data_IF_024170351721
#
_entry.id   IF_024170351721
#
_cell.length_a   1.000
_cell.length_b   1.000
_cell.length_c   1.000
_cell.angle_alpha   90.00
_cell.angle_beta   90.00
_cell.angle_gamma   90.00
#
_symmetry.space_group_name_H-M   'P 1'
#
loop_
_entity.id
_entity.type
_entity.pdbx_description
1 polymer ?
#
# COMPACT_ATOMS: atom_id res chain seq x y z
N UNK A 1 -37.31 -41.28 22.94
CA UNK A 1 -36.82 -40.06 22.23
C UNK A 1 -36.10 -38.88 23.16
N UNK A 2 -34.64 -39.57 22.63
CA UNK A 2 -33.39 -39.08 23.17
C UNK A 2 -32.48 -38.69 21.95
N UNK A 3 -32.42 -37.16 22.00
CA UNK A 3 -31.70 -36.36 20.88
C UNK A 3 -30.14 -36.16 21.68
N UNK A 4 -29.00 -36.89 20.91
CA UNK A 4 -27.81 -36.86 21.42
C UNK A 4 -26.92 -35.67 20.32
N UNK A 5 -27.26 -34.39 21.38
CA UNK A 5 -26.78 -33.28 20.72
C UNK A 5 -24.69 -33.56 20.91
N UNK A 6 -24.05 -32.97 19.30
CA UNK A 6 -22.53 -33.16 19.23
C UNK A 6 -22.05 -32.13 19.05
N UNK A 7 -20.99 -31.27 19.49
CA UNK A 7 -20.62 -29.65 19.49
C UNK A 7 -19.99 -29.76 17.79
N UNK A 8 -19.93 -28.63 17.50
CA UNK A 8 -19.11 -27.85 16.62
C UNK A 8 -17.26 -27.99 17.29
N UNK A 9 -16.44 -28.53 15.97
CA UNK A 9 -15.19 -27.77 15.85
C UNK A 9 -14.45 -28.16 14.50
N UNK A 10 -14.24 -26.91 14.26
CA UNK A 10 -13.99 -26.85 13.50
C UNK A 10 -12.25 -27.77 12.57
N UNK A 11 -12.49 -27.97 11.76
CA UNK A 11 -10.72 -27.84 10.88
C UNK A 11 -11.18 -27.85 9.25
N UNK A 12 -10.72 -26.54 8.44
CA UNK A 12 -10.73 -26.19 6.86
C UNK A 12 -9.59 -26.99 6.82
N UNK A 13 -10.02 -28.12 6.20
CA UNK A 13 -8.81 -29.37 5.42
C UNK A 13 -8.33 -28.10 3.97
N UNK A 14 -7.15 -27.87 4.85
CA UNK A 14 -5.83 -27.26 4.00
C UNK A 14 -5.51 -28.77 3.91
N UNK A 15 -5.73 -29.01 2.62
CA UNK A 15 -5.39 -30.56 1.82
C UNK A 15 -3.88 -30.06 1.21
N UNK A 16 -2.72 -30.95 2.01
CA UNK A 16 -1.56 -30.94 1.40
C UNK A 16 -1.73 -31.20 0.26
N UNK A 17 -1.64 -30.40 -0.88
CA UNK A 17 -1.56 -30.56 -2.27
C UNK A 17 0.08 -30.78 -2.31
N UNK A 18 1.11 -31.93 -2.05
CA UNK A 18 2.30 -32.12 -3.21
C UNK A 18 2.00 -31.59 -4.37
N UNK A 19 2.54 -30.41 -4.30
CA UNK A 19 2.65 -30.09 -5.86
C UNK A 19 4.27 -30.11 -6.19
N UNK A 20 4.59 -31.24 -6.94
CA UNK A 20 5.99 -31.53 -7.59
C UNK A 20 5.58 -30.25 -8.85
N UNK A 21 6.85 -29.45 -8.57
CA UNK A 21 7.20 -28.20 -9.54
C UNK A 21 7.26 -27.08 -8.83
N UNK A 22 8.35 -26.05 -8.73
CA UNK A 22 9.02 -25.24 -8.01
C UNK A 22 8.28 -24.15 -7.93
N UNK A 23 6.90 -23.96 -7.03
CA UNK A 23 5.95 -22.54 -7.03
C UNK A 23 6.94 -21.39 -7.35
N UNK A 24 6.82 -20.30 -8.47
CA UNK A 24 7.49 -19.67 -8.50
C UNK A 24 6.88 -18.38 -7.30
N UNK A 25 7.94 -18.07 -6.48
CA UNK A 25 7.66 -17.06 -5.46
C UNK A 25 7.02 -15.76 -6.08
N UNK A 26 6.09 -15.65 -6.67
CA UNK A 26 5.18 -14.67 -6.82
C UNK A 26 4.99 -13.84 -5.92
N UNK A 27 5.58 -12.55 -5.37
CA UNK A 27 5.43 -11.90 -4.44
C UNK A 27 4.47 -11.13 -4.32
N UNK A 28 3.03 -11.77 -4.09
CA UNK A 28 1.60 -11.54 -4.66
C UNK A 28 1.23 -10.45 -3.47
N UNK A 29 1.99 -10.26 -2.53
CA UNK A 29 1.65 -9.09 -1.60
C UNK A 29 2.46 -7.99 -2.25
N UNK A 30 3.03 -7.64 -3.17
CA UNK A 30 3.78 -6.46 -3.70
C UNK A 30 3.36 -5.93 -4.72
N UNK A 31 2.03 -6.75 -6.09
CA UNK A 31 1.51 -6.73 -6.53
C UNK A 31 0.57 -5.32 -6.30
N UNK A 32 -0.30 -5.40 -5.58
CA UNK A 32 -1.08 -4.15 -5.48
C UNK A 32 -0.28 -3.17 -5.20
N UNK A 33 1.00 -2.86 -4.45
CA UNK A 33 1.66 -1.50 -4.37
C UNK A 33 2.51 -1.63 -6.05
N UNK A 34 2.96 -2.56 -6.52
CA UNK A 34 3.37 -2.30 -8.03
C UNK A 34 2.63 -1.56 -8.95
N UNK A 35 1.21 -1.73 -8.72
CA UNK A 35 0.49 -1.31 -9.88
C UNK A 35 0.30 0.00 -9.13
N UNK A 36 0.09 0.27 -7.77
CA UNK A 36 -0.08 1.85 -7.82
C UNK A 36 0.97 2.22 -7.94
N UNK A 37 2.46 2.14 -7.93
CA UNK A 37 3.89 2.86 -8.05
C UNK A 37 3.85 3.05 -9.98
N UNK A 38 3.45 2.13 -10.53
CA UNK A 38 3.41 2.33 -12.13
C UNK A 38 1.99 3.29 -12.30
N UNK A 39 1.26 3.24 -11.27
CA UNK A 39 0.01 4.54 -12.10
C UNK A 39 0.58 6.39 -11.18
N UNK A 40 1.37 6.07 -10.43
CA UNK A 40 2.07 7.24 -10.01
C UNK A 40 3.08 7.77 -10.60
N UNK A 41 4.26 6.93 -11.40
CA UNK A 41 4.85 7.05 -12.08
C UNK A 41 4.81 6.36 -13.49
N UNK A 42 4.56 7.35 -14.45
CA UNK A 42 4.94 7.04 -16.07
C UNK A 42 5.52 5.87 -15.65
N UNK A 43 5.43 4.33 -16.49
CA UNK A 43 5.26 3.13 -16.79
C UNK A 43 7.01 3.08 -16.95
N UNK A 44 7.81 4.64 -18.01
CA UNK A 44 9.20 4.66 -18.28
C UNK A 44 10.20 5.06 -16.87
N UNK A 45 9.46 5.70 -16.26
CA UNK A 45 10.02 6.08 -15.08
C UNK A 45 9.90 5.27 -13.89
N UNK A 46 8.82 4.70 -13.50
CA UNK A 46 8.85 3.54 -12.09
C UNK A 46 10.11 3.33 -11.22
N UNK A 47 10.63 2.33 -12.11
CA UNK A 47 11.85 1.66 -11.64
C UNK A 47 13.13 2.37 -11.27
N UNK A 48 13.31 3.90 -11.87
CA UNK A 48 14.16 4.49 -11.75
C UNK A 48 14.15 5.51 -10.49
N UNK A 49 12.67 5.87 -10.08
CA UNK A 49 11.95 6.78 -9.28
C UNK A 49 11.94 5.61 -7.75
N UNK A 50 11.71 4.41 -8.05
CA UNK A 50 11.36 3.11 -6.96
C UNK A 50 12.56 3.01 -6.23
N UNK A 51 13.84 3.09 -7.42
CA UNK A 51 15.29 2.56 -6.96
C UNK A 51 15.99 3.61 -6.46
N UNK A 52 15.62 5.22 -6.36
CA UNK A 52 16.12 5.95 -5.91
C UNK A 52 15.50 5.88 -4.28
N UNK A 53 13.96 5.95 -4.12
CA UNK A 53 13.15 6.10 -2.48
C UNK A 53 13.37 4.89 -1.60
N UNK A 54 13.69 3.65 -2.63
CA UNK A 54 13.98 2.25 -1.63
C UNK A 54 15.69 2.23 -1.54
N UNK A 55 16.49 3.07 -2.24
CA UNK A 55 17.68 2.52 -2.18
C UNK A 55 18.37 1.18 -2.34
N UNK A 56 17.59 0.89 -3.73
CA UNK A 56 18.04 -0.57 -4.12
C UNK A 56 18.61 -0.24 -5.59
N UNK A 57 18.94 -0.95 -5.98
CA UNK A 57 19.73 -0.92 -7.49
C UNK A 57 18.40 -1.20 -8.28
N UNK A 58 18.28 -0.57 -9.74
CA UNK A 58 17.59 -0.78 -10.72
C UNK A 58 17.10 -1.74 -10.85
N UNK A 59 18.50 -2.94 -11.31
CA UNK A 59 17.92 -4.53 -11.17
C UNK A 59 17.32 -5.14 -10.12
N UNK A 60 17.72 -4.76 -9.17
CA UNK A 60 16.65 -5.34 -8.27
C UNK A 60 15.23 -5.24 -8.07
N UNK A 61 14.86 -3.68 -8.57
CA UNK A 61 13.71 -3.14 -8.69
C UNK A 61 12.84 -3.77 -9.77
N UNK A 62 13.82 -4.05 -10.80
CA UNK A 62 13.15 -4.49 -12.15
C UNK A 62 12.63 -5.74 -11.82
N UNK A 63 13.16 -6.74 -10.89
CA UNK A 63 12.91 -8.44 -10.42
C UNK A 63 11.56 -8.25 -9.61
N UNK A 64 11.43 -6.86 -8.92
CA UNK A 64 10.26 -6.53 -8.22
C UNK A 64 9.12 -6.44 -8.83
N UNK A 65 9.19 -5.34 -10.28
CA UNK A 65 7.99 -5.61 -10.74
C UNK A 65 7.61 -6.44 -12.03
N UNK A 66 8.82 -7.64 -12.07
CA UNK A 66 8.89 -8.91 -12.95
C UNK A 66 8.12 -9.73 -11.71
N UNK A 67 7.63 -9.88 -10.35
CA UNK A 67 7.01 -10.30 -9.59
C UNK A 67 8.25 -11.95 -9.47
N UNK A 68 9.59 -11.36 -9.67
CA UNK A 68 10.65 -12.62 -8.95
C UNK A 68 11.09 -12.51 -7.97
N UNK A 69 10.97 -11.38 -7.08
CA UNK A 69 11.53 -11.30 -5.59
C UNK A 69 10.59 -9.81 -4.66
N UNK A 70 10.53 -9.84 -3.47
CA UNK A 70 9.73 -8.41 -2.94
C UNK A 70 10.87 -7.66 -2.59
N UNK A 71 10.68 -6.42 -2.18
CA UNK A 71 11.35 -5.57 -1.51
C UNK A 71 11.48 -6.51 0.06
N UNK A 72 12.40 -6.10 0.62
CA UNK A 72 12.99 -6.77 1.97
C UNK A 72 12.36 -5.25 3.05
N UNK A 73 12.24 -5.65 4.15
CA UNK A 73 11.77 -4.52 5.40
C UNK A 73 12.55 -3.38 5.36
N UNK A 74 13.77 -3.08 5.17
CA UNK A 74 14.52 -1.71 4.76
C UNK A 74 14.05 -1.25 3.79
N UNK A 75 13.71 -1.72 2.82
CA UNK A 75 13.02 -1.42 1.68
C UNK A 75 11.87 -0.44 1.57
N UNK A 76 11.09 -1.47 2.09
CA UNK A 76 9.59 -0.99 2.27
C UNK A 76 9.48 -0.23 2.71
N UNK A 77 10.09 0.12 4.39
CA UNK A 77 10.70 1.23 5.54
C UNK A 77 10.60 2.80 4.63
N UNK A 78 11.64 2.49 3.99
CA UNK A 78 12.37 3.51 3.07
C UNK A 78 10.96 4.20 1.84
N UNK A 79 10.42 3.35 1.29
CA UNK A 79 9.06 3.68 0.79
C UNK A 79 8.04 3.96 1.48
N UNK A 80 7.76 3.64 2.49
CA UNK A 80 6.78 3.96 3.43
C UNK A 80 6.96 5.76 4.18
N UNK A 81 8.05 5.63 4.08
CA UNK A 81 8.56 7.40 4.67
C UNK A 81 9.21 8.19 3.65
N UNK A 82 9.07 8.48 2.01
CA UNK A 82 9.03 9.16 1.56
C UNK A 82 7.74 9.67 0.88
N UNK A 83 7.78 10.62 0.42
CA UNK A 83 6.46 11.70 0.22
C UNK A 83 5.13 10.69 -0.29
N UNK A 84 5.73 9.61 -0.94
CA UNK A 84 4.56 8.32 -1.70
C UNK A 84 4.26 8.03 -0.51
N UNK A 85 4.57 7.57 0.37
CA UNK A 85 4.28 6.46 1.38
C UNK A 85 2.91 6.27 1.92
N UNK A 86 2.12 7.35 1.94
CA UNK A 86 0.71 7.15 2.25
C UNK A 86 0.00 6.27 1.11
N UNK A 87 0.48 6.25 -0.27
CA UNK A 87 0.22 5.69 -1.42
C UNK A 87 0.55 4.08 -1.65
N UNK A 88 1.44 3.93 -0.82
CA UNK A 88 2.13 2.75 -0.47
C UNK A 88 1.20 1.96 0.48
N UNK A 89 1.45 2.48 1.61
CA UNK A 89 0.03 2.15 2.91
C UNK A 89 -1.41 2.05 2.26
N UNK A 90 -1.77 2.58 1.56
CA UNK A 90 -3.41 2.42 1.30
C UNK A 90 -3.28 1.21 0.32
N UNK A 91 -2.09 1.18 -0.85
CA UNK A 91 -2.64 0.09 -1.31
C UNK A 91 -2.16 -1.22 -0.70
N UNK A 92 -1.18 -1.51 0.38
CA UNK A 92 -0.84 -2.59 1.01
C UNK A 92 -2.53 -3.33 1.98
N UNK A 93 -3.30 -1.94 2.42
CA UNK A 93 -4.29 -2.19 2.36
C UNK A 93 -6.18 -2.14 2.11
N UNK A 94 -5.18 -2.28 0.54
CA UNK A 94 -6.10 -2.50 -0.45
C UNK A 94 -7.07 -3.75 -0.61
N UNK A 95 -8.56 -3.63 -0.56
CA UNK A 95 -9.56 -4.48 -0.10
C UNK A 95 -9.64 -5.38 1.11
N UNK A 96 -8.79 -4.73 2.19
CA UNK A 96 -8.99 -5.04 3.37
C UNK A 96 -10.23 -4.42 4.37
N UNK A 97 -11.21 -5.27 4.30
CA UNK A 97 -12.63 -4.79 4.67
C UNK A 97 -12.83 -4.92 6.34
N UNK A 98 -11.44 -4.79 6.81
CA UNK A 98 -11.26 -4.66 8.65
C UNK A 98 -12.24 -3.60 8.86
N UNK A 99 -12.31 -3.34 10.13
CA UNK A 99 -12.66 -2.18 10.65
C UNK A 99 -11.59 -1.13 11.00
N UNK A 100 -10.56 -1.65 11.35
CA UNK A 100 -9.28 -0.62 11.69
C UNK A 100 -8.79 -0.20 10.43
N UNK A 101 -8.95 -0.98 8.91
CA UNK A 101 -8.20 -0.54 7.62
C UNK A 101 -9.12 0.34 7.58
N UNK A 102 -10.36 0.88 7.64
CA UNK A 102 -11.21 1.97 7.64
C UNK A 102 -10.95 3.06 8.42
N UNK A 103 -10.53 2.75 9.69
CA UNK A 103 -9.92 3.88 10.47
C UNK A 103 -8.86 4.58 10.07
N UNK A 104 -8.12 3.96 9.74
CA UNK A 104 -7.10 4.34 9.04
C UNK A 104 -6.91 5.38 7.90
N UNK A 105 -8.09 5.16 7.06
CA UNK A 105 -8.35 5.80 5.65
C UNK A 105 -8.99 6.72 6.19
N UNK A 106 -9.35 6.99 7.26
CA UNK A 106 -10.23 7.94 7.53
C UNK A 106 -9.22 9.01 8.33
N UNK A 107 -8.70 8.77 8.80
CA UNK A 107 -7.81 9.28 9.61
C UNK A 107 -7.32 10.00 8.98
N UNK A 108 -6.13 9.68 7.70
CA UNK A 108 -5.43 10.42 6.52
C UNK A 108 -5.96 11.35 5.96
N UNK A 109 -7.58 10.45 5.86
CA UNK A 109 -8.21 12.02 4.74
C UNK A 109 -8.59 13.08 5.92
N UNK A 110 -8.92 12.97 6.70
CA UNK A 110 -8.82 14.11 7.90
C UNK A 110 -7.88 15.09 8.15
N UNK A 111 -6.18 14.02 8.38
CA UNK A 111 -5.51 15.24 8.09
C UNK A 111 -5.29 15.34 6.59
N UNK A 112 -5.54 15.09 5.47
CA UNK A 112 -5.23 15.83 4.14
C UNK A 112 -6.18 17.63 4.22
N UNK A 113 -7.50 17.04 4.64
CA UNK A 113 -8.75 18.22 4.34
C UNK A 113 -8.18 18.65 5.56
N UNK A 114 -7.51 19.09 6.64
CA UNK A 114 -7.01 20.05 7.30
C UNK A 114 -6.05 20.19 6.83
N UNK A 115 -5.01 20.03 6.57
CA UNK A 115 -4.03 20.45 5.39
C UNK A 115 -4.19 21.49 4.52
N UNK A 116 -5.06 21.07 3.58
CA UNK A 116 -6.16 21.81 2.73
C UNK A 116 -6.65 22.88 2.74
N UNK A 117 -7.51 22.55 4.32
CA UNK A 117 -8.02 23.89 5.16
C UNK A 117 -6.68 24.92 5.53
N UNK A 118 -5.62 24.64 5.69
CA UNK A 118 -4.60 25.51 5.72
C UNK A 118 -3.83 26.13 4.71
N UNK A 119 -4.21 26.11 3.75
CA UNK A 119 -3.59 26.37 3.07
C UNK A 119 -4.20 27.07 1.97
N UNK A 120 -5.95 26.99 1.77
CA UNK A 120 -7.04 27.78 1.37
C UNK A 120 -6.79 29.13 2.05
N UNK A 121 -6.76 28.76 3.59
CA UNK A 121 -7.10 30.34 4.81
C UNK A 121 -5.83 30.71 4.70
N UNK A 122 -5.05 30.18 4.03
CA UNK A 122 -3.42 31.09 3.87
C UNK A 122 -3.55 31.77 2.24
N UNK A 123 -3.86 31.44 1.34
CA UNK A 123 -4.52 31.81 0.28
C UNK A 123 -5.63 33.02 0.26
N UNK A 124 -6.35 32.91 1.15
CA UNK A 124 -7.32 33.91 1.11
C UNK A 124 -7.19 35.14 1.97
N UNK A 125 -6.22 34.75 3.26
CA UNK A 125 -5.28 36.20 3.70
C UNK A 125 -4.73 36.88 2.84
N UNK A 126 -3.86 36.38 1.81
CA UNK A 126 -2.96 36.77 1.01
C UNK A 126 -3.88 37.90 0.01
N UNK A 127 -5.42 37.35 -0.17
CA UNK A 127 -6.19 37.96 -1.11
C UNK A 127 -6.67 39.09 -0.09
N UNK A 128 -7.10 39.06 0.69
CA UNK A 128 -7.36 40.18 1.20
C UNK A 128 -6.90 41.17 1.47
N UNK A 129 -5.32 41.39 1.74
CA UNK A 129 -4.16 41.87 1.96
C UNK A 129 -3.96 42.82 0.78
N UNK A 130 -4.61 42.22 -0.25
CA UNK A 130 -3.99 42.88 -1.15
C UNK A 130 -5.77 43.96 -1.90
N UNK A 131 -6.41 43.95 -1.09
CA UNK A 131 -8.06 44.83 -1.44
C UNK A 131 -7.58 45.56 -0.15
N UNK A 132 -6.96 46.08 0.52
CA UNK A 132 -7.38 47.32 0.85
C UNK A 132 -7.00 48.61 -0.18
N UNK A 133 -7.96 49.66 -0.03
CA UNK A 133 -8.01 50.65 -0.77
C UNK A 133 -7.12 51.60 -0.52
#
# INVERSE_FOLDING_TARGET
MTRSVKPAQGQSNYGTRKIAGRIPQTCGWFSPIAAELQRIFLNKGVTKEVAFRSGRSIKVVEKWFAGKVSPDGEALARLLCSDIGDRVHDAMIAGVKAPWAQSVRNVREIARLRAQQADTARRLAALERGIEP
#
